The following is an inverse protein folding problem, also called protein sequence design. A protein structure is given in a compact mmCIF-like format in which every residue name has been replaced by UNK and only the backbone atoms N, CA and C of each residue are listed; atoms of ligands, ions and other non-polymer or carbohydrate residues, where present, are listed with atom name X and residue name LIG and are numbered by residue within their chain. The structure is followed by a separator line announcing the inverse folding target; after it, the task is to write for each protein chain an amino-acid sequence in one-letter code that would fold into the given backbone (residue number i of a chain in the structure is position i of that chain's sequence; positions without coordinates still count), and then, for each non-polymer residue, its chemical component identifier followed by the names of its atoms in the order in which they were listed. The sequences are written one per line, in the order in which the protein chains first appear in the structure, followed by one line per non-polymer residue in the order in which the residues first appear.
data_IF_390659034229
#
_entry.id   IF_390659034229
#
_cell.length_a   1.000
_cell.length_b   1.000
_cell.length_c   1.000
_cell.angle_alpha   90.00
_cell.angle_beta   90.00
_cell.angle_gamma   90.00
#
_symmetry.space_group_name_H-M   'P 1'
#
loop_
_entity.id
_entity.type
_entity.pdbx_description
1 polymer ?
#
# COMPACT_ATOMS: atom_id res chain seq x y z
N UNK A 1 -0.74 -7.62 8.78
CA UNK A 1 -1.00 -6.81 7.45
C UNK A 1 -0.41 -5.31 7.68
N UNK A 2 1.09 -5.28 6.53
CA UNK A 2 1.49 -3.81 6.49
C UNK A 2 0.22 -2.89 5.69
N UNK A 3 0.90 -1.99 5.25
CA UNK A 3 -0.28 -0.89 5.14
C UNK A 3 0.00 -0.44 3.57
N UNK A 4 -0.70 -0.55 2.86
CA UNK A 4 0.49 -0.03 1.59
C UNK A 4 -0.76 0.48 0.67
N UNK A 5 -1.02 1.62 -0.07
CA UNK A 5 -2.08 2.55 -1.37
C UNK A 5 -1.82 3.97 -0.77
N UNK A 6 -2.88 3.99 -1.81
CA UNK A 6 -3.35 5.70 -1.49
C UNK A 6 -4.02 5.97 -0.20
N UNK A 7 -3.50 7.47 0.31
CA UNK A 7 -4.16 7.57 1.73
C UNK A 7 -5.43 8.15 1.42
N UNK A 8 -6.71 7.96 2.08
CA UNK A 8 -7.57 8.53 1.99
C UNK A 8 -8.09 9.48 2.27
N UNK A 9 -8.74 10.73 1.47
CA UNK A 9 -8.66 12.15 1.50
C UNK A 9 -7.94 12.90 1.06
N UNK A 10 -6.96 12.24 0.75
CA UNK A 10 -5.75 12.80 -0.07
C UNK A 10 -5.27 12.81 -1.77
N UNK A 11 -5.15 13.50 -2.52
CA UNK A 11 -4.67 13.07 -4.01
C UNK A 11 -3.62 12.76 -4.14
N UNK A 12 -2.43 12.78 -3.41
CA UNK A 12 -1.11 12.26 -4.51
C UNK A 12 0.03 11.79 -3.05
N UNK A 13 -0.94 11.46 -1.88
CA UNK A 13 -0.20 10.78 -0.71
C UNK A 13 -0.29 8.99 -0.87
N UNK A 14 0.58 9.00 -0.64
CA UNK A 14 0.97 7.16 -0.47
C UNK A 14 1.53 6.55 0.99
N UNK A 15 1.21 5.28 1.17
CA UNK A 15 2.16 5.03 2.51
C UNK A 15 2.78 3.55 2.21
N UNK A 16 3.65 3.30 2.56
CA UNK A 16 4.17 1.39 2.36
C UNK A 16 4.97 1.20 3.91
N UNK A 17 3.84 0.89 5.05
CA UNK A 17 4.73 0.99 6.25
C UNK A 17 4.08 -0.20 6.69
N UNK A 18 4.06 -0.53 8.23
CA UNK A 18 3.46 -1.71 9.39
C UNK A 18 4.16 -3.07 8.62
N UNK A 19 5.03 -3.52 7.90
CA UNK A 19 5.61 -4.80 7.65
C UNK A 19 5.55 -5.36 8.88
N UNK A 20 6.18 -4.86 9.72
CA UNK A 20 6.15 -5.38 11.40
C UNK A 20 7.80 -6.08 11.30
N UNK A 21 8.38 -7.08 11.43
CA UNK A 21 9.63 -8.20 11.85
C UNK A 21 9.64 -8.49 10.54
N UNK A 22 8.66 -7.88 9.57
CA UNK A 22 8.77 -8.88 8.02
C UNK A 22 9.27 -7.88 6.61
N UNK A 23 9.95 -6.80 7.52
CA UNK A 23 9.66 -5.50 6.59
C UNK A 23 11.01 -5.75 5.17
N UNK A 24 12.33 -6.94 5.75
CA UNK A 24 13.01 -6.80 4.38
C UNK A 24 12.28 -7.72 2.99
N UNK A 25 11.50 -8.69 4.06
CA UNK A 25 10.98 -9.98 3.10
C UNK A 25 9.12 -9.07 2.01
N UNK A 26 8.90 -7.92 2.76
CA UNK A 26 7.58 -7.30 2.34
C UNK A 26 8.16 -6.13 0.95
N UNK A 27 9.47 -5.63 1.33
CA UNK A 27 9.68 -4.52 0.52
C UNK A 27 9.91 -4.48 -0.96
N UNK A 28 9.97 -5.29 -0.99
CA UNK A 28 10.02 -5.67 -3.49
C UNK A 28 8.54 -5.89 -3.39
N UNK A 29 7.34 -6.62 -2.32
CA UNK A 29 6.07 -6.50 -3.03
C UNK A 29 5.68 -5.06 -2.63
N UNK A 30 5.55 -4.31 -1.50
CA UNK A 30 5.30 -2.99 -1.19
C UNK A 30 5.39 -2.10 -2.31
N UNK A 31 6.74 -1.97 -2.49
CA UNK A 31 7.32 -1.11 -3.43
C UNK A 31 7.01 -1.62 -4.74
N UNK A 32 6.78 -2.22 -5.17
CA UNK A 32 6.08 -2.80 -6.76
C UNK A 32 4.71 -2.00 -7.03
N UNK A 33 4.19 -2.31 -6.09
CA UNK A 33 2.65 -1.94 -5.77
C UNK A 33 2.51 -0.55 -5.89
N UNK A 34 3.91 0.31 -4.96
CA UNK A 34 3.46 1.60 -4.98
C UNK A 34 3.86 2.00 -5.93
N UNK A 35 4.58 1.56 -6.30
CA UNK A 35 5.15 2.58 -7.96
C UNK A 35 3.98 2.24 -9.27
N UNK A 36 3.61 1.22 -9.47
CA UNK A 36 2.15 0.99 -10.01
C UNK A 36 1.15 1.92 -9.48
N UNK A 37 1.02 2.07 -8.25
CA UNK A 37 0.05 3.38 -7.96
C UNK A 37 0.30 4.66 -8.30
N UNK A 38 1.49 4.92 -7.95
CA UNK A 38 1.79 6.17 -8.04
C UNK A 38 2.12 6.21 -9.53
N UNK A 39 2.27 5.69 -10.40
CA UNK A 39 2.43 5.71 -12.02
C UNK A 39 1.19 5.77 -12.56
N UNK A 40 0.33 4.56 -12.43
CA UNK A 40 -0.92 4.64 -13.13
C UNK A 40 -1.95 4.62 -12.83
N UNK A 41 -1.58 4.70 -11.30
CA UNK A 41 -3.41 4.35 -10.41
C UNK A 41 -3.85 2.98 -9.97
N UNK A 42 -3.32 1.68 -10.51
CA UNK A 42 -4.00 0.92 -10.33
C UNK A 42 -2.02 -0.11 -10.02
N UNK A 43 -2.51 -1.80 -9.87
CA UNK A 43 -1.36 -2.15 -9.95
C UNK A 43 -2.05 -3.85 -10.13
N UNK A 44 -1.37 -4.99 -10.57
CA UNK A 44 -1.11 -6.35 -10.95
C UNK A 44 -1.02 -7.19 -9.58
N UNK A 45 0.16 -6.16 -8.97
CA UNK A 45 0.63 -6.83 -7.33
C UNK A 45 -0.61 -7.62 -6.72
N UNK A 46 -0.72 -9.27 -6.86
CA UNK A 46 -1.82 -9.73 -5.85
C UNK A 46 -1.71 -9.62 -4.67
N UNK A 47 -3.48 -9.19 -4.07
CA UNK A 47 -3.54 -9.30 -3.04
C UNK A 47 -3.29 -7.93 -2.39
N UNK A 48 -2.82 -7.05 -3.01
CA UNK A 48 -2.17 -5.67 -2.23
C UNK A 48 -3.62 -4.94 -1.79
N UNK A 49 -4.69 -5.05 -2.25
CA UNK A 49 -6.07 -4.73 -2.05
C UNK A 49 -6.47 -4.83 -0.40
N UNK A 50 -5.74 -5.85 0.18
CA UNK A 50 -6.17 -6.32 1.53
C UNK A 50 -5.19 -5.55 2.17
N UNK A 51 -4.00 -4.31 1.55
CA UNK A 51 -3.57 -3.56 2.53
C UNK A 51 -3.74 -2.69 2.70
N UNK A 52 -4.89 -1.93 2.18
CA UNK A 52 -5.42 -0.74 1.54
C UNK A 52 -5.27 0.06 2.94
N UNK A 53 -4.76 1.13 3.30
CA UNK A 53 -4.96 2.36 4.33
C UNK A 53 -6.40 2.29 4.74
N UNK A 54 -7.60 2.52 3.91
CA UNK A 54 -8.87 2.41 4.25
C UNK A 54 -9.26 1.73 4.57
N UNK A 55 -8.64 0.34 5.34
CA UNK A 55 -9.35 -0.47 6.36
C UNK A 55 -9.30 -0.94 7.60
N UNK A 56 -8.66 1.04 8.09
CA UNK A 56 -8.89 1.32 9.14
C UNK A 56 -9.53 2.55 9.46
N UNK A 57 -10.27 3.07 8.27
CA UNK A 57 -11.58 4.32 8.75
C UNK A 57 -12.73 3.94 9.48
N UNK A 58 -13.03 4.90 10.43
CA UNK A 58 -13.71 4.80 11.21
C UNK A 58 -15.34 5.40 10.62
N UNK A 59 -16.30 5.20 10.51
CA UNK A 59 -16.93 5.65 10.50
C UNK A 59 -17.63 7.52 11.00
#
# INVERSE_FOLDING_TARGET
LPIVGRVPGWENLYVGTGAGRKGILWSTGMCYGLADLILTGRTEVPGIHHLDPARFQRD
#
